data_IF_888226462719
#
_entry.id   IF_888226462719
#
_cell.length_a   1.000
_cell.length_b   1.000
_cell.length_c   1.000
_cell.angle_alpha   90.00
_cell.angle_beta   90.00
_cell.angle_gamma   90.00
#
_symmetry.space_group_name_H-M   'P 1'
#
loop_
_entity.id
_entity.type
_entity.pdbx_description
1 polymer ?
#
# COMPACT_ATOMS: atom_id res chain seq x y z
N UNK A 1 28.15 -1.16 1.33
CA UNK A 1 27.06 -2.05 1.39
C UNK A 1 26.49 -0.97 -0.07
N UNK A 2 25.96 -1.90 -1.34
CA UNK A 2 24.79 -1.03 -1.66
C UNK A 2 23.39 -1.60 -1.38
N UNK A 3 22.39 -0.46 -1.74
CA UNK A 3 21.05 -0.96 -1.54
C UNK A 3 20.26 -2.21 -1.93
N UNK A 4 20.72 -3.21 -2.67
CA UNK A 4 20.60 -4.81 -2.81
C UNK A 4 21.23 -5.30 -1.48
N UNK A 5 22.45 -5.50 -0.99
CA UNK A 5 23.36 -5.91 0.03
C UNK A 5 22.47 -5.87 0.69
N UNK A 6 22.17 -4.70 1.37
CA UNK A 6 21.05 -4.38 2.60
C UNK A 6 19.91 -4.97 2.67
N UNK A 7 19.00 -4.70 1.21
CA UNK A 7 17.86 -5.17 1.24
C UNK A 7 17.87 -6.86 1.59
N UNK A 8 18.90 -7.59 0.65
CA UNK A 8 18.30 -8.90 0.53
C UNK A 8 19.22 -9.50 2.50
N UNK A 9 19.84 -8.87 3.09
CA UNK A 9 20.27 -8.81 4.54
C UNK A 9 18.97 -8.66 5.68
N UNK A 10 18.20 -7.69 4.69
CA UNK A 10 16.98 -6.93 6.05
C UNK A 10 15.84 -8.07 5.56
N UNK A 11 15.80 -8.42 4.38
CA UNK A 11 14.38 -9.40 3.91
C UNK A 11 15.24 -10.96 4.28
N UNK A 12 15.77 -11.23 4.82
CA UNK A 12 16.27 -12.68 5.54
C UNK A 12 14.48 -13.15 5.93
N UNK A 13 14.28 -14.71 5.67
CA UNK A 13 13.29 -15.13 6.13
C UNK A 13 12.46 -15.11 7.49
N UNK A 14 13.88 -15.01 8.27
CA UNK A 14 13.27 -15.21 9.77
C UNK A 14 13.26 -13.84 10.24
N UNK A 15 12.58 -13.71 11.25
CA UNK A 15 12.38 -12.42 11.94
C UNK A 15 13.17 -11.62 12.51
N UNK A 16 13.87 -12.78 13.63
CA UNK A 16 14.83 -12.64 14.32
C UNK A 16 16.22 -12.54 13.75
N UNK A 17 16.85 -12.69 12.73
CA UNK A 17 18.05 -12.76 11.70
C UNK A 17 17.79 -11.39 11.23
N UNK A 18 16.24 -10.92 11.01
CA UNK A 18 16.39 -9.44 10.15
C UNK A 18 16.62 -8.54 10.94
N UNK A 19 15.66 -8.63 12.66
CA UNK A 19 16.63 -7.66 13.35
C UNK A 19 17.96 -7.79 14.06
N UNK A 20 18.43 -8.81 14.17
CA UNK A 20 19.97 -8.65 14.33
C UNK A 20 20.35 -8.48 13.14
N UNK A 21 20.26 -8.60 11.80
CA UNK A 21 21.70 -8.25 10.28
C UNK A 21 20.85 -6.58 10.96
N UNK A 22 19.40 -5.63 11.20
CA UNK A 22 19.47 -4.44 11.51
C UNK A 22 20.49 -4.11 12.38
N UNK A 23 20.09 -4.55 13.36
CA UNK A 23 21.14 -4.00 14.61
C UNK A 23 22.45 -4.30 14.51
N UNK A 24 23.10 -4.98 13.18
CA UNK A 24 24.65 -4.85 13.16
C UNK A 24 24.72 -3.97 12.30
N UNK A 25 23.85 -3.57 11.18
CA UNK A 25 24.00 -2.69 10.01
C UNK A 25 24.37 -1.48 11.15
N UNK A 26 23.53 -0.95 11.93
CA UNK A 26 23.18 0.58 13.05
C UNK A 26 24.40 0.43 13.29
N UNK A 27 25.24 -0.58 13.65
CA UNK A 27 26.45 -0.70 14.79
C UNK A 27 27.36 -0.08 13.76
N UNK A 28 27.34 -0.56 12.38
CA UNK A 28 28.29 -0.64 11.88
C UNK A 28 28.47 0.72 10.93
N UNK A 29 27.46 1.29 10.89
CA UNK A 29 27.22 2.81 10.37
C UNK A 29 28.20 3.35 11.06
N UNK A 30 28.61 4.09 9.56
CA UNK A 30 29.57 5.22 10.40
C UNK A 30 29.39 6.35 11.07
N UNK A 31 27.81 7.03 10.25
CA UNK A 31 27.24 7.96 11.22
C UNK A 31 25.84 7.91 10.50
N UNK A 32 24.53 8.69 12.00
CA UNK A 32 23.57 8.23 11.42
C UNK A 32 23.24 9.26 10.49
N UNK A 33 22.13 9.00 9.55
CA UNK A 33 21.50 9.86 8.38
C UNK A 33 21.09 10.98 9.44
N UNK A 34 21.21 11.91 8.39
CA UNK A 34 20.64 13.92 9.24
C UNK A 34 19.37 13.48 9.17
N UNK A 35 18.93 13.73 10.21
CA UNK A 35 17.24 14.08 10.10
C UNK A 35 16.58 15.38 9.70
N UNK A 36 15.20 14.77 8.77
CA UNK A 36 14.94 15.79 7.83
C UNK A 36 13.72 16.09 8.17
N UNK A 37 12.94 16.82 9.98
CA UNK A 37 11.71 16.82 10.81
C UNK A 37 10.64 17.22 10.03
N UNK A 38 10.88 17.77 9.05
CA UNK A 38 9.38 18.67 7.89
C UNK A 38 9.12 17.25 6.96
N UNK A 39 9.83 15.95 7.32
CA UNK A 39 8.60 15.10 6.67
C UNK A 39 8.48 14.02 7.62
N UNK A 40 7.05 13.05 6.99
CA UNK A 40 6.86 11.97 7.79
C UNK A 40 6.14 11.05 6.70
N UNK A 41 6.18 9.86 6.99
CA UNK A 41 5.33 9.14 6.02
C UNK A 41 4.67 7.88 7.02
N UNK A 42 3.10 7.70 7.24
CA UNK A 42 2.65 6.44 8.07
C UNK A 42 1.88 5.77 7.10
N UNK A 43 2.07 5.46 5.70
CA UNK A 43 1.84 4.42 4.60
C UNK A 43 2.80 4.14 4.10
N UNK A 44 3.07 3.04 4.47
CA UNK A 44 4.87 1.97 4.15
C UNK A 44 3.74 0.59 3.93
N UNK A 45 3.88 0.00 2.86
CA UNK A 45 3.68 -1.26 2.39
C UNK A 45 4.74 -2.40 2.48
N UNK A 46 4.57 -3.49 3.39
CA UNK A 46 5.95 -4.55 3.41
C UNK A 46 5.52 -5.63 2.41
N UNK A 47 6.17 -6.85 2.38
CA UNK A 47 6.15 -8.28 1.90
C UNK A 47 5.20 -8.89 2.29
N UNK A 48 4.12 -8.49 3.35
CA UNK A 48 3.27 -9.04 4.58
C UNK A 48 1.59 -8.34 3.47
N UNK A 49 1.99 -7.47 2.66
CA UNK A 49 0.78 -7.50 1.40
C UNK A 49 0.88 -7.08 0.21
N UNK A 50 2.57 -6.22 -0.66
CA UNK A 50 3.39 -6.67 -1.41
C UNK A 50 4.08 -5.77 -1.52
N UNK A 51 5.63 -5.86 -0.90
CA UNK A 51 6.63 -4.46 -1.47
C UNK A 51 7.53 -5.35 -1.27
N UNK A 52 9.02 -4.76 -1.55
CA UNK A 52 10.55 -5.09 -1.57
C UNK A 52 11.03 -5.26 -0.21
N UNK A 53 10.22 -4.57 0.65
CA UNK A 53 10.44 -4.23 1.90
C UNK A 53 9.70 -5.58 2.75
N UNK A 54 10.70 -5.51 4.01
CA UNK A 54 10.32 -6.25 5.05
C UNK A 54 9.92 -5.11 5.88
N UNK A 55 9.50 -5.83 6.67
CA UNK A 55 9.12 -4.68 8.48
C UNK A 55 10.36 -3.83 8.33
N UNK A 56 11.62 -4.74 8.96
CA UNK A 56 13.15 -4.00 8.80
C UNK A 56 13.51 -3.32 8.23
N UNK A 57 13.38 -3.79 6.79
CA UNK A 57 14.06 -3.27 6.04
C UNK A 57 13.14 -1.91 5.48
N UNK A 58 11.91 -1.90 5.90
CA UNK A 58 11.22 -0.61 5.68
C UNK A 58 11.89 0.48 6.24
N UNK A 59 11.64 -0.10 7.81
CA UNK A 59 12.00 1.00 8.92
C UNK A 59 13.32 1.84 8.63
N UNK A 60 14.56 0.58 8.07
CA UNK A 60 16.12 1.53 7.69
C UNK A 60 15.93 2.02 6.59
N UNK A 61 15.59 1.47 5.46
CA UNK A 61 15.40 2.79 4.42
C UNK A 61 14.57 3.97 4.54
N UNK A 62 13.16 3.86 5.56
CA UNK A 62 12.53 5.52 6.22
C UNK A 62 13.83 6.10 6.63
N UNK A 63 14.78 5.49 7.44
CA UNK A 63 15.59 6.10 8.78
C UNK A 63 16.39 7.10 7.58
N UNK A 64 17.38 5.69 6.69
CA UNK A 64 18.60 6.27 5.62
C UNK A 64 17.71 7.45 4.71
N UNK A 65 16.56 7.53 4.75
CA UNK A 65 15.60 8.64 4.15
C UNK A 65 15.80 10.19 4.67
N UNK A 66 16.19 9.65 5.91
CA UNK A 66 16.01 11.28 7.21
C UNK A 66 14.70 11.35 7.70
N UNK A 67 13.78 10.48 7.83
CA UNK A 67 12.52 9.88 8.43
C UNK A 67 12.89 10.26 10.21
N UNK A 68 12.14 10.70 10.57
CA UNK A 68 12.16 10.69 12.28
C UNK A 68 11.04 9.94 12.74
N UNK A 69 9.90 9.61 11.55
CA UNK A 69 8.58 8.47 11.77
C UNK A 69 8.61 8.00 10.60
N UNK A 70 7.88 7.05 10.98
CA UNK A 70 7.42 5.54 10.02
C UNK A 70 6.01 4.82 9.80
N UNK A 71 5.28 4.68 9.37
CA UNK A 71 4.24 4.03 9.56
C UNK A 71 3.83 2.54 8.60
N UNK A 72 3.83 1.50 9.00
CA UNK A 72 3.63 0.27 8.17
C UNK A 72 1.81 0.44 7.86
N UNK A 73 1.39 -0.02 6.81
CA UNK A 73 0.05 0.02 6.39
C UNK A 73 -0.27 -1.26 5.38
N UNK A 74 0.37 -2.06 5.71
CA UNK A 74 -0.35 -3.35 4.78
C UNK A 74 -1.70 -3.51 4.39
N UNK A 75 -2.06 -3.82 3.29
CA UNK A 75 -3.53 -4.62 2.57
C UNK A 75 -3.87 -5.31 3.35
N UNK A 76 -5.26 -5.35 4.52
CA UNK A 76 -5.62 -6.91 5.06
C UNK A 76 -4.62 -7.47 5.57
N UNK A 77 -3.68 -7.04 6.03
CA UNK A 77 -2.66 -7.40 7.81
C UNK A 77 -2.17 -6.96 8.21
N UNK A 78 -2.20 -6.76 9.33
CA UNK A 78 -1.25 -6.61 10.45
C UNK A 78 0.14 -7.15 11.42
N UNK A 79 0.28 -8.65 10.30
CA UNK A 79 1.18 -9.59 10.51
C UNK A 79 3.12 -8.94 10.73
N UNK A 80 2.97 -7.63 10.17
CA UNK A 80 4.35 -7.59 10.11
C UNK A 80 4.73 -5.91 11.28
N UNK A 81 3.47 -6.17 12.12
CA UNK A 81 3.55 -4.90 13.31
C UNK A 81 4.37 -4.94 13.96
N UNK A 82 4.48 -6.15 15.12
CA UNK A 82 5.32 -6.25 15.76
C UNK A 82 6.85 -6.20 15.37
N UNK A 83 7.08 -6.76 14.36
CA UNK A 83 8.54 -6.48 13.26
C UNK A 83 8.77 -4.95 13.37
N UNK A 84 7.99 -4.39 12.72
CA UNK A 84 7.84 -2.87 12.56
C UNK A 84 8.51 -1.90 14.07
N UNK A 85 7.80 -2.77 15.00
CA UNK A 85 7.74 -1.79 16.48
C UNK A 85 8.82 -2.11 16.44
N UNK A 86 9.88 -2.95 16.51
CA UNK A 86 11.31 -3.43 17.24
C UNK A 86 12.42 -3.05 16.35
N UNK A 87 11.64 -3.16 14.92
CA UNK A 87 12.79 -2.57 13.86
C UNK A 87 13.12 -1.20 14.61
N UNK A 88 11.71 -0.11 14.37
CA UNK A 88 11.91 1.08 14.97
C UNK A 88 12.74 1.96 16.30
N UNK A 89 12.14 0.88 17.18
CA UNK A 89 12.85 0.97 18.73
C UNK A 89 14.40 0.37 18.35
N UNK A 90 14.73 -0.53 17.56
CA UNK A 90 16.22 -0.54 17.35
C UNK A 90 16.99 0.99 16.20
N UNK A 91 15.91 0.91 15.23
CA UNK A 91 16.90 2.12 14.69
C UNK A 91 16.34 3.59 15.35
N UNK A 92 15.79 3.99 16.09
CA UNK A 92 15.67 5.15 16.89
C UNK A 92 14.65 6.17 16.67
N UNK A 93 14.06 5.36 15.82
CA UNK A 93 13.19 6.56 15.24
C UNK A 93 11.12 5.72 15.53
N UNK A 94 10.40 6.99 15.63
CA UNK A 94 9.40 6.71 16.07
C UNK A 94 8.49 6.15 15.04
N UNK A 95 7.77 5.19 15.28
CA UNK A 95 6.85 3.91 14.42
C UNK A 95 5.22 3.94 14.83
N UNK A 96 4.23 3.99 13.79
CA UNK A 96 2.83 3.64 13.83
C UNK A 96 2.73 2.37 13.21
N UNK A 97 1.36 1.61 13.85
CA UNK A 97 1.22 0.55 13.62
C UNK A 97 -0.14 0.80 13.00
N UNK A 98 -0.23 0.09 11.69
CA UNK A 98 -2.15 -0.07 10.80
C UNK A 98 -2.39 -1.18 9.80
N UNK A 99 -3.09 -0.89 8.88
CA UNK A 99 -3.54 -1.60 8.11
C UNK A 99 -4.84 -0.97 7.19
N UNK A 100 -4.59 -1.36 5.78
CA UNK A 100 -5.89 -0.99 4.72
C UNK A 100 -6.40 -2.21 4.18
N UNK A 101 -7.18 -1.72 4.62
CA UNK A 101 -9.13 -2.59 4.33
C UNK A 101 -9.83 -2.08 3.01
N UNK A 102 -10.11 -3.38 2.29
CA UNK A 102 -11.09 -3.19 1.28
C UNK A 102 -12.08 -3.12 1.75
N UNK A 103 -13.32 -2.41 1.96
CA UNK A 103 -14.53 -2.34 3.19
C UNK A 103 -15.69 -1.79 1.77
N UNK A 104 -16.99 -2.36 1.95
CA UNK A 104 -17.94 -2.50 1.52
C UNK A 104 -19.29 -1.17 1.79
N UNK A 105 -18.97 -0.15 1.25
CA UNK A 105 -20.12 0.83 1.79
C UNK A 105 -21.75 0.63 1.27
N UNK A 106 -22.41 -0.80 0.79
CA UNK A 106 -23.31 -1.20 0.76
C UNK A 106 -24.05 -0.86 1.80
N UNK A 107 -25.63 -0.65 2.24
CA UNK A 107 -26.63 0.17 3.10
C UNK A 107 -26.40 1.29 2.88
N UNK A 108 -25.04 2.35 2.17
CA UNK A 108 -24.69 3.76 2.77
C UNK A 108 -25.32 4.61 1.42
N UNK A 109 -25.52 5.93 1.51
CA UNK A 109 -25.53 6.83 0.28
C UNK A 109 -24.86 6.58 -0.81
N UNK A 110 -23.57 6.06 -0.78
CA UNK A 110 -22.73 5.74 -1.62
C UNK A 110 -22.28 4.09 -2.20
N UNK A 111 -23.21 3.08 -1.90
CA UNK A 111 -23.25 2.11 -2.63
C UNK A 111 -23.22 1.41 -3.86
N UNK A 112 -23.42 2.76 -4.53
CA UNK A 112 -23.26 2.67 -5.99
C UNK A 112 -22.11 3.59 -7.02
N UNK A 113 -21.77 4.71 -5.57
CA UNK A 113 -20.47 5.41 -6.18
C UNK A 113 -18.79 4.77 -6.37
N UNK A 114 -18.13 5.42 -7.18
CA UNK A 114 -16.92 5.30 -7.19
C UNK A 114 -16.22 6.08 -6.55
N UNK A 115 -16.09 5.08 -5.32
CA UNK A 115 -15.26 5.47 -4.34
C UNK A 115 -13.64 5.34 -4.77
N UNK A 116 -12.71 5.34 -3.43
CA UNK A 116 -11.02 5.53 -3.85
C UNK A 116 -10.38 4.49 -4.14
N UNK A 117 -11.28 2.97 -4.65
CA UNK A 117 -11.18 1.94 -5.63
C UNK A 117 -11.39 1.91 -6.80
N UNK A 118 -10.69 1.94 -7.80
CA UNK A 118 -10.28 2.31 -9.13
C UNK A 118 -11.58 0.83 -9.60
N UNK A 119 -11.42 -0.23 -9.23
CA UNK A 119 -11.83 -0.98 -10.00
C UNK A 119 -13.44 -1.50 -9.47
N UNK A 120 -13.85 -1.09 -9.01
CA UNK A 120 -15.53 -1.38 -8.30
C UNK A 120 -15.84 -0.11 -7.56
N UNK A 121 -17.30 -0.04 -7.84
CA UNK A 121 -18.32 1.09 -7.13
C UNK A 121 -18.82 0.39 -6.16
N UNK A 122 -19.04 1.13 -4.74
CA UNK A 122 -19.46 1.11 -3.54
C UNK A 122 -18.11 0.17 -2.63
N UNK A 123 -17.17 0.14 -3.01
CA UNK A 123 -15.90 -0.38 -2.51
C UNK A 123 -15.42 1.08 -2.57
N UNK A 124 -14.72 0.82 -0.93
CA UNK A 124 -13.63 1.57 -0.52
C UNK A 124 -11.97 0.88 0.21
N UNK A 125 -10.58 1.33 -0.22
CA UNK A 125 -9.87 1.14 0.64
C UNK A 125 -9.92 2.00 1.96
N UNK A 126 -9.61 1.43 3.17
CA UNK A 126 -9.99 2.09 4.50
C UNK A 126 -8.96 1.84 5.03
N UNK A 127 -8.08 3.28 6.07
CA UNK A 127 -6.90 2.98 6.54
C UNK A 127 -7.20 2.96 8.04
N UNK A 128 -6.58 1.99 8.62
CA UNK A 128 -6.81 1.88 10.15
C UNK A 128 -5.47 2.29 10.79
N UNK A 129 -5.05 3.32 11.13
CA UNK A 129 -4.09 4.05 11.71
C UNK A 129 -4.31 3.46 13.32
N UNK A 130 -3.03 3.44 13.90
CA UNK A 130 -3.08 3.83 15.65
C UNK A 130 -3.28 2.25 16.27
N UNK A 131 -3.08 1.43 15.68
CA UNK A 131 -3.73 -0.33 16.22
C UNK A 131 -2.61 -0.17 17.37
N UNK A 132 -3.11 -0.23 18.88
CA UNK A 132 -2.51 -0.36 20.02
C UNK A 132 -1.92 -1.56 19.95
N UNK A 133 -0.52 -1.97 20.28
CA UNK A 133 0.15 -3.30 20.20
C UNK A 133 -0.40 -4.60 20.27
N UNK A 134 -1.10 -4.23 21.69
CA UNK A 134 -1.96 -5.42 22.34
C UNK A 134 -3.08 -5.57 21.35
N UNK A 135 -3.75 -5.19 20.56
CA UNK A 135 -4.90 -5.72 19.85
C UNK A 135 -4.36 -5.99 18.42
N UNK A 136 -2.88 -5.60 17.96
CA UNK A 136 -2.72 -6.60 16.74
C UNK A 136 -3.64 -8.06 16.56
N UNK A 137 -3.27 -8.64 17.25
CA UNK A 137 -3.99 -10.19 17.10
C UNK A 137 -5.60 -9.97 16.99
N UNK A 138 -5.80 -9.18 17.51
CA UNK A 138 -7.76 -9.06 17.73
C UNK A 138 -8.02 -8.76 16.12
N UNK A 139 -7.44 -7.82 15.74
CA UNK A 139 -7.60 -6.95 14.18
C UNK A 139 -7.28 -8.19 13.26
N UNK A 140 -5.84 -8.64 13.21
CA UNK A 140 -5.42 -10.31 13.04
C UNK A 140 -6.41 -10.98 12.17
N UNK A 141 -7.28 -11.58 13.58
CA UNK A 141 -8.33 -12.47 13.73
C UNK A 141 -9.16 -11.99 13.05
N UNK A 142 -10.04 -10.36 13.15
CA UNK A 142 -11.11 -10.49 12.51
C UNK A 142 -11.07 -10.33 11.02
N UNK A 143 -9.91 -9.99 10.76
CA UNK A 143 -9.94 -9.93 9.11
C UNK A 143 -9.84 -11.36 8.24
N UNK A 144 -8.94 -11.80 8.97
CA UNK A 144 -8.91 -13.67 8.52
C UNK A 144 -10.21 -14.19 7.87
N UNK A 145 -11.47 -14.60 7.89
CA UNK A 145 -11.99 -14.91 7.21
C UNK A 145 -12.45 -14.04 5.47
N UNK A 146 -12.37 -12.54 5.67
CA UNK A 146 -12.32 -11.87 4.67
C UNK A 146 -10.72 -12.14 3.58
N UNK A 147 -9.29 -12.35 4.20
CA UNK A 147 -8.29 -12.90 3.90
C UNK A 147 -8.50 -13.73 2.80
N UNK A 148 -9.30 -15.11 3.64
CA UNK A 148 -9.32 -16.18 2.70
C UNK A 148 -10.69 -15.91 1.70
N UNK A 149 -11.57 -15.08 2.14
CA UNK A 149 -12.54 -15.13 0.76
C UNK A 149 -11.50 -14.33 -0.53
N UNK A 150 -11.00 -13.60 -0.02
CA UNK A 150 -9.75 -12.78 -0.89
C UNK A 150 -8.63 -13.83 -1.65
N UNK A 151 -8.76 -15.09 -0.90
CA UNK A 151 -7.71 -16.31 -2.19
C UNK A 151 -8.72 -16.63 -2.94
N UNK A 152 -10.18 -17.07 -2.36
CA UNK A 152 -11.02 -18.02 -3.26
C UNK A 152 -11.34 -17.35 -4.22
N UNK A 153 -11.38 -15.39 -4.27
CA UNK A 153 -11.57 -14.91 -5.15
C UNK A 153 -10.25 -14.02 -6.45
N UNK A 154 -8.98 -14.58 -5.51
CA UNK A 154 -8.01 -14.37 -6.42
C UNK A 154 -7.31 -15.97 -7.15
N UNK A 155 -8.19 -16.99 -6.89
CA UNK A 155 -7.74 -18.43 -7.41
C UNK A 155 -8.75 -18.17 -8.67
N UNK A 156 -9.86 -17.87 -8.68
CA UNK A 156 -11.06 -17.28 -10.01
C UNK A 156 -10.31 -16.17 -10.98
N UNK A 157 -9.41 -15.32 -10.43
CA UNK A 157 -8.53 -14.17 -10.94
C UNK A 157 -7.59 -15.14 -11.47
N UNK A 158 -7.02 -15.96 -11.33
CA UNK A 158 -5.94 -16.83 -11.68
C UNK A 158 -6.09 -17.92 -12.70
N UNK A 159 -7.63 -18.04 -12.50
CA UNK A 159 -8.31 -18.94 -13.53
C UNK A 159 -8.20 -17.93 -14.66
N UNK A 160 -9.12 -17.19 -14.74
CA UNK A 160 -8.97 -16.01 -15.67
C UNK A 160 -7.66 -15.76 -16.39
N UNK A 161 -6.35 -15.88 -15.98
CA UNK A 161 -6.18 -15.27 -16.54
C UNK A 161 -5.37 -16.57 -17.25
N UNK A 162 -5.25 -17.86 -16.82
CA UNK A 162 -5.01 -19.06 -17.81
C UNK A 162 -5.89 -19.24 -18.67
N UNK A 163 -7.21 -18.86 -18.95
CA UNK A 163 -8.01 -18.59 -19.99
C UNK A 163 -7.69 -17.59 -21.08
N UNK A 164 -7.47 -16.47 -20.42
CA UNK A 164 -7.14 -15.25 -21.48
C UNK A 164 -5.70 -15.77 -22.35
N UNK A 165 -4.76 -15.78 -21.43
CA UNK A 165 -3.36 -15.62 -21.71
C UNK A 165 -2.78 -16.83 -22.11
N UNK A 166 -3.06 -18.35 -21.33
CA UNK A 166 -2.51 -19.65 -21.69
C UNK A 166 -2.46 -20.08 -22.84
N UNK A 167 -2.95 -19.77 -24.10
CA UNK A 167 -2.71 -20.02 -25.64
C UNK A 167 -1.23 -18.99 -26.01
N UNK A 168 -0.55 -18.20 -25.53
CA UNK A 168 0.62 -17.26 -24.95
C UNK A 168 1.74 -17.95 -24.17
N UNK A 169 1.15 -18.99 -23.63
CA UNK A 169 2.16 -20.14 -22.47
C UNK A 169 2.17 -19.72 -21.41
N UNK A 170 1.64 -18.43 -20.88
CA UNK A 170 1.67 -17.89 -19.58
C UNK A 170 0.25 -19.16 -18.64
N UNK A 171 0.88 -19.73 -17.62
CA UNK A 171 0.17 -20.79 -17.00
C UNK A 171 0.41 -20.69 -15.71
N UNK A 172 -0.46 -19.27 -14.89
CA UNK A 172 -0.04 -19.32 -13.37
C UNK A 172 -0.92 -20.26 -12.62
N UNK A 173 -0.28 -21.12 -11.67
CA UNK A 173 -0.72 -21.93 -10.41
C UNK A 173 -0.51 -21.02 -9.16
N UNK A 174 -2.63 -20.84 -8.72
CA UNK A 174 -2.13 -20.17 -7.09
C UNK A 174 -1.70 -20.96 -6.27
N UNK A 175 -0.94 -22.19 -6.07
CA UNK A 175 -0.68 -22.77 -4.49
C UNK A 175 0.90 -22.69 -4.67
N UNK A 176 1.13 -22.82 -6.27
CA UNK A 176 3.01 -22.79 -6.46
C UNK A 176 3.51 -21.69 -6.89
N UNK A 177 2.73 -20.54 -7.74
CA UNK A 177 3.52 -19.11 -8.10
C UNK A 177 3.27 -18.41 -7.17
N UNK A 178 1.96 -18.16 -6.86
CA UNK A 178 1.57 -16.82 -5.68
C UNK A 178 1.61 -17.28 -4.53
N UNK A 179 1.49 -17.96 -3.60
CA UNK A 179 1.14 -18.76 -2.48
C UNK A 179 2.57 -18.39 -1.84
N UNK A 180 3.96 -18.77 -2.15
CA UNK A 180 5.30 -19.15 -1.58
C UNK A 180 5.19 -17.65 -1.68
N UNK A 181 5.26 -16.32 -2.39
CA UNK A 181 5.80 -15.11 -2.21
C UNK A 181 5.00 -14.38 -1.65
N UNK A 182 4.24 -14.31 -0.90
CA UNK A 182 3.02 -13.44 -0.13
C UNK A 182 2.86 -13.93 1.51
N UNK A 183 3.90 -14.44 2.25
CA UNK A 183 3.83 -14.52 3.30
C UNK A 183 2.58 -15.20 4.04
N UNK A 184 1.97 -15.55 3.56
CA UNK A 184 0.55 -16.15 3.79
C UNK A 184 0.29 -16.86 5.07
N UNK A 185 1.34 -17.79 5.26
CA UNK A 185 1.18 -18.43 6.79
C UNK A 185 1.63 -18.12 7.75
N UNK A 186 2.18 -16.71 7.68
CA UNK A 186 2.57 -15.82 8.72
C UNK A 186 1.77 -14.81 8.78
N UNK A 187 0.30 -14.81 8.51
CA UNK A 187 -0.59 -13.51 8.43
C UNK A 187 -0.38 -12.74 7.09
N UNK A 188 0.44 -12.43 6.58
CA UNK A 188 0.23 -11.82 5.14
C UNK A 188 -1.44 -11.68 4.51
N UNK A 189 -1.48 -11.23 3.97
CA UNK A 189 -2.04 -11.29 2.50
C UNK A 189 -2.18 -11.24 1.03
N UNK A 190 -2.60 -11.91 0.25
CA UNK A 190 -2.40 -12.11 -1.49
C UNK A 190 -3.22 -10.98 -1.92
N UNK A 191 -2.68 -10.28 -2.69
CA UNK A 191 -3.03 -9.11 -3.55
C UNK A 191 -3.57 -9.15 -5.28
N UNK A 192 -3.62 -8.82 -6.14
CA UNK A 192 -3.78 -8.47 -7.45
C UNK A 192 -2.24 -8.36 -7.80
N UNK A 193 -1.15 -7.30 -7.18
CA UNK A 193 -0.13 -7.66 -7.18
C UNK A 193 0.65 -8.64 -7.17
N UNK A 194 0.93 -9.63 -6.51
CA UNK A 194 1.18 -10.91 -6.51
C UNK A 194 0.57 -11.73 -7.56
N UNK A 195 -0.49 -11.56 -8.04
CA UNK A 195 -0.80 -12.55 -9.12
C UNK A 195 0.15 -11.95 -10.27
N UNK A 196 0.16 -10.29 -10.42
CA UNK A 196 0.74 -9.70 -11.54
C UNK A 196 2.35 -10.17 -11.31
N UNK A 197 2.98 -10.10 -10.59
CA UNK A 197 4.17 -10.88 -10.29
C UNK A 197 4.64 -12.02 -10.63
N UNK A 198 3.79 -12.93 -10.21
CA UNK A 198 3.81 -14.34 -10.91
C UNK A 198 3.24 -14.34 -12.43
N UNK A 199 3.04 -13.53 -12.98
CA UNK A 199 3.20 -13.55 -14.71
C UNK A 199 3.91 -12.82 -14.84
N UNK A 200 4.67 -11.74 -14.24
CA UNK A 200 6.00 -11.31 -14.71
C UNK A 200 7.30 -12.32 -14.77
N UNK A 201 7.38 -13.06 -13.38
CA UNK A 201 8.06 -14.03 -13.41
C UNK A 201 7.99 -15.05 -14.62
N UNK A 202 6.91 -15.09 -15.42
CA UNK A 202 7.01 -16.58 -16.24
C UNK A 202 6.89 -15.28 -17.57
N UNK A 203 6.70 -14.65 -17.74
CA UNK A 203 7.38 -13.39 -19.20
C UNK A 203 8.42 -13.26 -19.29
N UNK A 204 9.42 -13.05 -17.72
CA UNK A 204 10.76 -12.90 -18.07
C UNK A 204 11.09 -14.29 -18.66
N UNK A 205 10.89 -15.27 -17.96
CA UNK A 205 11.52 -16.36 -18.68
C UNK A 205 11.08 -17.12 -20.13
N UNK A 206 10.08 -16.80 -20.53
CA UNK A 206 9.11 -16.66 -21.90
C UNK A 206 9.58 -16.05 -22.82
N UNK A 207 10.29 -14.53 -22.24
CA UNK A 207 11.10 -13.98 -23.36
C UNK A 207 12.40 -14.25 -23.85
N UNK A 208 13.03 -15.43 -22.98
CA UNK A 208 14.69 -15.75 -23.25
C UNK A 208 15.54 -15.00 -23.09
N UNK A 209 15.49 -13.07 -22.60
CA UNK A 209 15.94 -12.53 -22.80
C UNK A 209 15.94 -11.52 -24.17
N UNK A 210 14.75 -11.80 -24.47
CA UNK A 210 14.39 -10.88 -25.65
C UNK A 210 14.10 -9.45 -25.19
N UNK A 211 13.69 -8.32 -26.61
CA UNK A 211 13.41 -7.21 -26.00
C UNK A 211 11.82 -7.50 -25.40
N UNK A 212 11.58 -7.60 -24.23
CA UNK A 212 10.36 -7.21 -23.47
C UNK A 212 9.31 -6.32 -23.92
N UNK A 213 9.55 -4.96 -24.34
CA UNK A 213 8.96 -4.21 -24.91
C UNK A 213 8.55 -4.80 -26.11
N UNK A 214 8.83 -5.41 -26.71
CA UNK A 214 8.27 -5.68 -27.89
C UNK A 214 7.47 -7.18 -27.78
N UNK A 215 8.34 -7.44 -26.78
CA UNK A 215 7.07 -8.91 -26.34
C UNK A 215 5.52 -8.04 -26.17
N UNK A 216 5.95 -7.46 -25.17
CA UNK A 216 4.49 -6.73 -24.50
C UNK A 216 3.57 -6.42 -25.60
N UNK A 217 3.48 -5.85 -26.38
CA UNK A 217 3.56 -4.88 -27.94
C UNK A 217 2.83 -6.03 -28.93
N UNK A 218 3.90 -6.73 -28.90
CA UNK A 218 3.44 -8.19 -30.57
C UNK A 218 2.80 -9.00 -29.72
N UNK A 219 2.55 -9.54 -28.82
CA UNK A 219 2.44 -10.80 -28.08
C UNK A 219 1.41 -10.78 -27.13
N UNK A 220 1.08 -9.91 -26.32
CA UNK A 220 0.06 -9.31 -25.64
C UNK A 220 -1.01 -8.26 -26.07
N UNK A 221 -0.18 -7.41 -26.70
CA UNK A 221 -1.21 -6.18 -27.61
C UNK A 221 -1.12 -4.74 -26.06
N UNK A 222 -0.30 -4.91 -25.38
CA UNK A 222 0.17 -4.30 -23.85
C UNK A 222 1.14 -3.02 -25.05
N UNK A 223 -0.07 -1.65 -24.67
CA UNK A 223 1.54 -0.95 -25.20
C UNK A 223 2.06 0.12 -24.29
N UNK A 224 3.21 -0.11 -24.72
CA UNK A 224 4.79 0.14 -23.92
C UNK A 224 5.25 1.72 -24.17
N UNK A 225 4.78 2.71 -23.13
CA UNK A 225 4.98 4.17 -23.33
C UNK A 225 7.10 3.91 -23.78
N UNK A 226 7.29 5.48 -23.82
CA UNK A 226 8.83 5.66 -24.13
C UNK A 226 9.63 5.24 -23.22
N UNK A 227 9.19 6.06 -21.63
CA UNK A 227 9.41 5.85 -20.53
C UNK A 227 9.39 3.67 -19.93
N UNK A 228 8.90 3.19 -20.15
CA UNK A 228 8.79 2.23 -19.66
C UNK A 228 9.42 1.15 -20.74
N UNK A 229 9.69 1.26 -22.38
CA UNK A 229 10.47 0.81 -22.97
C UNK A 229 11.84 1.07 -22.68
N UNK A 230 12.37 1.97 -21.88
CA UNK A 230 13.77 2.67 -21.62
C UNK A 230 13.98 1.82 -20.16
N UNK A 231 13.43 1.72 -19.53
CA UNK A 231 13.15 1.27 -17.97
C UNK A 231 13.01 -0.33 -18.52
N UNK A 232 12.65 -0.99 -19.05
CA UNK A 232 12.62 -2.60 -19.30
C UNK A 232 14.01 -2.87 -20.37
N UNK A 233 14.17 -1.98 -20.91
CA UNK A 233 15.72 -2.20 -21.72
C UNK A 233 16.91 -1.61 -20.48
N UNK A 234 16.76 -1.00 -19.69
CA UNK A 234 17.97 -1.11 -18.74
C UNK A 234 18.54 -2.29 -17.90
N UNK A 235 17.47 -3.46 -17.54
CA UNK A 235 17.54 -4.89 -17.11
C UNK A 235 17.82 -4.71 -15.87
N UNK A 236 17.69 -3.40 -15.36
CA UNK A 236 17.92 -3.29 -13.84
C UNK A 236 17.41 -4.44 -12.68
N UNK A 237 17.94 -3.97 -11.20
CA UNK A 237 17.44 -4.78 -10.43
C UNK A 237 15.66 -4.71 -10.12
N UNK A 238 15.45 -3.84 -10.55
CA UNK A 238 13.91 -3.72 -10.75
C UNK A 238 12.94 -4.30 -11.42
N UNK A 239 13.24 -4.92 -12.14
CA UNK A 239 13.12 -5.35 -13.93
C UNK A 239 11.35 -5.46 -13.33
N UNK A 240 11.70 -6.80 -12.48
CA UNK A 240 10.36 -7.46 -12.26
C UNK A 240 9.14 -6.23 -11.48
N UNK A 241 9.57 -5.28 -11.09
CA UNK A 241 8.85 -4.65 -10.12
C UNK A 241 7.97 -3.48 -11.69
N UNK A 242 8.91 -3.39 -12.29
CA UNK A 242 8.59 -2.36 -13.76
C UNK A 242 7.92 -3.04 -14.65
N UNK A 243 7.84 -4.51 -14.94
CA UNK A 243 7.11 -5.51 -15.42
C UNK A 243 5.42 -4.97 -14.82
N UNK A 244 5.77 -5.65 -13.75
CA UNK A 244 4.74 -5.80 -12.71
C UNK A 244 3.77 -4.30 -13.05
N UNK A 245 4.16 -2.94 -12.61
CA UNK A 245 2.96 -1.63 -13.01
C UNK A 245 2.76 -1.95 -14.15
N UNK A 246 3.72 -2.02 -15.50
CA UNK A 246 2.90 -2.43 -16.95
C UNK A 246 1.91 -3.29 -16.82
N UNK A 247 1.89 -4.45 -16.07
CA UNK A 247 0.96 -5.34 -16.08
C UNK A 247 -0.50 -5.01 -15.32
N UNK A 248 -0.02 -4.45 -14.41
CA UNK A 248 -1.02 -4.06 -13.46
C UNK A 248 -2.07 -3.17 -13.99
N UNK A 249 -1.54 -2.16 -15.11
CA UNK A 249 -2.10 -1.15 -15.92
C UNK A 249 -2.96 -1.49 -16.90
N UNK A 250 -2.90 -2.96 -17.23
CA UNK A 250 -3.45 -3.84 -18.40
C UNK A 250 -4.18 -4.69 -18.27
N UNK A 251 -4.10 -5.44 -17.57
CA UNK A 251 -4.00 -7.07 -17.06
C UNK A 251 -4.97 -7.26 -15.76
N UNK A 252 -5.28 -6.19 -14.73
CA UNK A 252 -6.25 -6.03 -13.99
C UNK A 252 -7.77 -6.53 -14.36
N UNK A 253 -8.10 -5.57 -15.24
CA UNK A 253 -9.80 -5.09 -15.48
C UNK A 253 -10.37 -6.51 -16.08
N UNK A 254 -9.53 -7.09 -17.08
CA UNK A 254 -9.55 -8.32 -18.17
C UNK A 254 -9.99 -9.68 -17.26
N UNK A 255 -8.59 -10.23 -15.94
CA UNK A 255 -8.75 -11.20 -15.06
C UNK A 255 -10.24 -10.77 -14.22
N UNK A 256 -10.78 -9.04 -13.65
CA UNK A 256 -10.99 -8.97 -12.10
C UNK A 256 -12.52 -9.66 -11.91
N UNK A 257 -12.37 -10.30 -11.41
CA UNK A 257 -13.85 -10.44 -10.12
C UNK A 257 -14.25 -10.13 -9.31
N UNK A 258 -15.57 -9.58 -9.02
CA UNK A 258 -15.77 -8.36 -8.17
C UNK A 258 -15.63 -8.61 -6.63
N UNK A 259 -14.49 -7.77 -5.78
CA UNK A 259 -14.85 -7.97 -4.67
C UNK A 259 -16.43 -7.94 -4.11
N UNK A 260 -16.63 -8.86 -3.25
CA UNK A 260 -17.88 -9.26 -2.25
C UNK A 260 -17.86 -9.92 -1.29
N UNK A 261 -17.44 -11.35 -0.78
CA UNK A 261 -17.10 -12.08 0.11
C UNK A 261 -16.12 -11.42 0.77
N UNK A 262 -15.29 -10.62 0.28
CA UNK A 262 -13.30 -10.05 0.75
C UNK A 262 -13.87 -9.08 1.55
N UNK A 263 -14.67 -8.40 1.27
CA UNK A 263 -14.94 -7.08 2.26
C UNK A 263 -16.04 -7.09 3.13
N UNK A 264 -15.66 -6.79 4.47
CA UNK A 264 -16.18 -6.02 5.74
C UNK A 264 -17.03 -5.13 5.44
N UNK A 265 -17.88 -4.44 6.04
CA UNK A 265 -18.83 -3.47 5.71
C UNK A 265 -18.58 -2.66 6.46
N UNK A 266 -18.41 -1.04 6.07
CA UNK A 266 -18.29 -0.05 7.26
C UNK A 266 -18.64 0.01 8.96
N UNK A 267 -19.72 -0.33 8.74
CA UNK A 267 -20.25 -0.35 10.01
C UNK A 267 -19.90 -1.66 10.86
N UNK A 268 -19.11 -2.53 10.12
CA UNK A 268 -18.20 -3.64 10.96
C UNK A 268 -16.71 -3.17 11.47
N UNK A 269 -16.28 -2.48 10.25
CA UNK A 269 -14.74 -1.59 10.35
C UNK A 269 -15.13 -0.93 11.55
N UNK A 270 -15.79 -0.30 11.61
CA UNK A 270 -16.40 1.42 12.72
C UNK A 270 -16.06 0.65 14.19
N UNK A 271 -17.28 -0.55 14.33
CA UNK A 271 -17.20 -1.14 15.37
C UNK A 271 -15.71 -2.26 15.80
N UNK A 272 -15.32 -2.23 15.06
CA UNK A 272 -13.83 -3.17 14.94
C UNK A 272 -12.78 -2.13 15.21
N UNK A 273 -12.66 -0.82 15.12
CA UNK A 273 -11.78 0.15 15.44
C UNK A 273 -12.32 0.57 16.20
N UNK A 274 -13.98 1.29 16.94
CA UNK A 274 -14.39 1.68 18.47
C UNK A 274 -13.64 0.92 19.68
N UNK A 275 -14.29 -0.75 19.35
CA UNK A 275 -13.77 -1.72 20.57
C UNK A 275 -12.15 -1.89 20.94
N UNK A 276 -11.48 -1.31 19.76
CA UNK A 276 -9.81 -1.75 19.93
C UNK A 276 -9.08 -0.30 19.69
N UNK A 277 -9.61 0.51 20.55
CA UNK A 277 -8.69 2.09 20.16
C UNK A 277 -8.05 2.65 19.06
N UNK A 278 -8.93 2.49 17.92
CA UNK A 278 -7.96 2.43 16.54
C UNK A 278 -8.57 3.77 15.55
N UNK A 279 -7.87 4.10 15.33
CA UNK A 279 -8.36 5.31 14.96
C UNK A 279 -8.85 4.50 12.78
N UNK A 280 -9.39 5.05 12.80
CA UNK A 280 -10.75 4.70 11.04
C UNK A 280 -10.37 6.22 10.80
N UNK A 281 -9.61 6.12 8.70
CA UNK A 281 -9.48 7.11 8.15
C UNK A 281 -9.93 6.56 6.56
N UNK A 282 -10.62 7.58 6.10
CA UNK A 282 -10.85 7.38 4.67
C UNK A 282 -9.69 7.70 4.07
N UNK A 283 -9.37 7.02 2.83
CA UNK A 283 -7.94 7.54 1.92
C UNK A 283 -8.64 8.26 0.80
N UNK A 284 -8.29 9.92 1.06
CA UNK A 284 -9.12 10.50 -0.26
C UNK A 284 -7.56 10.64 -1.45
N UNK A 285 -8.45 9.95 -2.53
CA UNK A 285 -7.84 9.92 -3.67
C UNK A 285 -8.14 11.44 -4.53
N UNK A 286 -9.05 12.19 -4.54
CA UNK A 286 -9.40 12.76 -5.36
C UNK A 286 -9.33 12.66 -7.17
N UNK A 287 -10.32 13.73 -7.58
CA UNK A 287 -10.27 13.36 -9.18
C UNK A 287 -8.77 13.43 -10.35
N UNK A 288 -8.45 12.84 -11.25
CA UNK A 288 -7.25 12.85 -12.18
C UNK A 288 -8.24 13.46 -13.32
N UNK A 289 -7.27 14.47 -13.55
CA UNK A 289 -7.54 15.33 -14.90
C UNK A 289 -6.11 15.80 -16.22
N UNK A 290 -5.27 15.60 -15.24
CA UNK A 290 -3.88 15.57 -15.88
C UNK A 290 -3.16 14.81 -14.30
N UNK A 291 -2.02 13.44 -14.92
CA UNK A 291 -1.50 13.17 -14.01
C UNK A 291 -0.21 13.90 -13.50
N UNK A 292 -0.19 14.23 -12.59
CA UNK A 292 1.04 14.89 -11.90
C UNK A 292 2.29 14.05 -12.28
N UNK A 293 2.43 12.79 -12.39
CA UNK A 293 3.70 11.78 -12.61
C UNK A 293 3.53 11.93 -14.56
N UNK A 294 2.47 11.86 -15.11
CA UNK A 294 2.12 11.92 -16.61
C UNK A 294 1.80 10.28 -17.03
N UNK A 295 1.85 9.81 -15.96
CA UNK A 295 1.44 8.33 -16.35
C UNK A 295 -0.02 7.76 -15.88
N UNK A 296 -0.95 8.33 -15.46
CA UNK A 296 -2.74 7.89 -15.14
C UNK A 296 -3.31 8.79 -16.27
N UNK A 297 -4.22 7.97 -16.62
CA UNK A 297 -5.73 8.56 -17.14
C UNK A 297 -6.26 9.29 -16.39
N UNK A 298 -7.09 10.53 -17.06
CA UNK A 298 -7.96 11.25 -16.35
C UNK A 298 -8.99 9.99 -15.63
N UNK A 299 -9.39 10.28 -14.79
CA UNK A 299 -10.07 9.24 -13.82
C UNK A 299 -11.15 10.18 -12.96
N UNK A 300 -12.49 9.92 -12.56
CA UNK A 300 -13.29 10.47 -11.33
C UNK A 300 -13.33 9.70 -10.54
N UNK A 301 -13.28 10.22 -9.35
CA UNK A 301 -13.77 9.72 -7.96
C UNK A 301 -14.47 11.07 -7.03
N UNK A 302 -14.43 11.05 -6.23
CA UNK A 302 -14.91 11.96 -5.18
C UNK A 302 -15.60 13.18 -5.26
N UNK A 303 -14.33 14.07 -5.93
CA UNK A 303 -14.95 15.23 -6.01
C UNK A 303 -16.26 15.85 -6.42
N UNK A 304 -16.80 15.36 -6.88
CA UNK A 304 -18.45 15.69 -7.35
C UNK A 304 -19.38 15.43 -6.38
N UNK A 305 -18.85 14.71 -5.62
CA UNK A 305 -19.82 14.38 -4.24
C UNK A 305 -18.99 14.39 -2.99
N UNK A 306 -18.02 15.10 -2.95
CA UNK A 306 -17.34 15.00 -1.49
C UNK A 306 -18.27 15.56 -0.50
N UNK A 307 -18.93 16.51 -0.77
CA UNK A 307 -19.91 17.05 0.54
C UNK A 307 -20.95 15.87 1.43
N UNK A 308 -21.17 14.77 0.28
CA UNK A 308 -22.06 13.70 0.62
C UNK A 308 -21.40 12.67 1.15
N UNK A 309 -19.78 12.96 1.02
CA UNK A 309 -19.22 11.67 1.72
C UNK A 309 -18.59 11.94 2.76
N UNK A 310 -18.34 13.17 3.33
CA UNK A 310 -18.49 13.36 4.65
C UNK A 310 -19.40 13.65 5.66
N UNK A 311 -20.75 13.52 5.20
CA UNK A 311 -21.72 13.26 6.09
C UNK A 311 -21.64 11.90 5.98
N UNK A 312 -21.91 11.13 5.06
CA UNK A 312 -21.71 9.54 5.69
C UNK A 312 -20.52 9.02 6.18
N UNK A 313 -19.27 9.78 5.97
CA UNK A 313 -18.26 9.10 6.93
C UNK A 313 -18.23 9.89 8.31
N UNK A 314 -19.15 10.71 8.38
CA UNK A 314 -19.57 11.40 10.00
C UNK A 314 -20.48 10.67 10.54
N UNK A 315 -21.44 10.11 10.06
CA UNK A 315 -22.82 9.71 10.49
C UNK A 315 -22.46 8.18 10.54
N UNK A 316 -21.42 7.65 9.51
CA UNK A 316 -20.65 5.97 10.17
C UNK A 316 -19.71 6.01 11.58
N UNK A 317 -19.44 7.37 11.87
CA UNK A 317 -18.87 7.82 13.11
C UNK A 317 -16.75 7.66 12.38
N UNK A 318 -16.44 7.65 10.74
CA UNK A 318 -14.85 7.68 10.64
C UNK A 318 -14.48 9.22 11.39
N UNK A 319 -13.14 8.88 11.55
CA UNK A 319 -12.82 10.52 12.36
C UNK A 319 -11.98 11.23 11.79
N UNK A 320 -11.24 10.55 10.49
CA UNK A 320 -9.82 10.90 9.90
C UNK A 320 -10.20 10.95 8.41
N UNK A 321 -9.67 11.89 7.76
CA UNK A 321 -8.61 11.76 6.21
C UNK A 321 -7.68 11.56 6.36
N UNK A 322 -7.02 10.46 5.49
CA UNK A 322 -5.91 10.49 5.08
C UNK A 322 -6.03 11.05 3.37
N UNK A 323 -4.48 11.75 3.18
CA UNK A 323 -4.42 11.96 1.77
C UNK A 323 -2.88 12.32 1.37
N UNK A 324 -2.44 12.06 0.42
CA UNK A 324 -1.30 12.59 -0.15
C UNK A 324 -0.78 13.95 -0.88
N UNK A 325 -0.24 14.41 -0.70
CA UNK A 325 -0.34 16.12 -0.85
C UNK A 325 0.61 15.85 -2.12
N UNK A 326 0.96 15.01 -2.86
CA UNK A 326 1.68 15.33 -4.00
C UNK A 326 0.65 14.51 -4.88
N UNK A 327 0.05 13.76 -4.54
CA UNK A 327 -0.87 13.40 -5.75
C UNK A 327 -2.13 14.53 -5.96
N UNK A 328 -2.62 15.50 -5.11
CA UNK A 328 -3.34 16.38 -4.55
C UNK A 328 -3.02 17.89 -5.37
N UNK A 329 -4.39 18.40 -6.34
CA UNK A 329 -3.85 20.01 -6.27
C UNK A 329 -4.08 21.05 -5.44
N UNK A 330 -4.20 21.85 -5.24
CA UNK A 330 -3.74 22.59 -4.41
C UNK A 330 -5.16 23.49 -3.93
N UNK A 331 -6.46 23.53 -4.66
CA UNK A 331 -7.65 23.88 -4.89
C UNK A 331 -8.44 22.37 -4.22
N UNK A 332 -8.32 21.08 -4.72
CA UNK A 332 -8.58 19.74 -3.79
C UNK A 332 -8.56 19.73 -2.47
N UNK A 333 -6.83 19.68 -2.38
CA UNK A 333 -6.41 20.06 -0.72
C UNK A 333 -7.15 21.23 0.49
N UNK A 334 -7.26 22.70 -0.44
CA UNK A 334 -8.15 23.33 0.63
C UNK A 334 -9.77 23.21 0.83
N UNK A 335 -10.20 22.24 -0.50
CA UNK A 335 -11.73 21.85 -0.17
C UNK A 335 -11.46 21.29 1.11
N UNK A 336 -11.10 20.06 0.94
CA UNK A 336 -10.67 18.73 1.53
C UNK A 336 -11.13 19.42 3.24
N UNK A 337 -9.70 19.96 3.45
CA UNK A 337 -9.12 20.83 4.82
C UNK A 337 -10.61 21.83 5.24
N UNK A 338 -11.10 22.23 4.55
CA UNK A 338 -12.51 23.08 4.99
C UNK A 338 -13.80 22.31 5.36
N UNK A 339 -13.49 20.77 4.75
CA UNK A 339 -14.26 19.34 5.24
C UNK A 339 -14.20 19.13 6.25
N UNK A 340 -12.87 18.69 6.72
CA UNK A 340 -12.25 18.51 8.05
C UNK A 340 -12.53 18.97 8.81
N UNK A 341 -12.48 20.28 8.93
CA UNK A 341 -12.71 21.02 9.61
C UNK A 341 -14.19 21.28 10.49
N UNK A 342 -14.78 21.43 9.06
CA UNK A 342 -16.41 21.24 9.08
C UNK A 342 -17.14 20.22 9.57
N UNK A 343 -16.27 19.26 9.50
CA UNK A 343 -17.05 17.90 10.05
C UNK A 343 -16.20 17.46 11.24
N UNK A 344 -15.04 18.04 11.66
CA UNK A 344 -14.63 17.67 12.97
C UNK A 344 -13.52 16.10 12.55
N UNK A 345 -12.89 16.01 11.32
CA UNK A 345 -12.38 15.21 11.58
C UNK A 345 -10.36 15.98 11.08
N UNK A 346 -9.98 14.74 11.88
CA UNK A 346 -8.44 14.85 11.81
C UNK A 346 -8.38 14.50 10.20
N UNK A 347 -6.66 14.50 10.22
CA UNK A 347 -5.90 14.61 8.64
C UNK A 347 -4.36 13.86 8.78
N UNK A 348 -4.38 12.93 8.17
CA UNK A 348 -3.34 12.50 8.32
C UNK A 348 -2.85 12.04 6.80
N UNK A 349 -1.45 11.71 6.37
CA UNK A 349 -0.69 11.99 5.43
C UNK A 349 0.39 10.03 5.57
N UNK A 350 0.72 9.95 4.60
CA UNK A 350 1.71 8.85 4.11
C UNK A 350 2.08 8.36 2.92
N UNK A 351 2.85 8.04 1.90
CA UNK A 351 3.31 8.14 0.39
C UNK A 351 3.00 6.62 -0.26
N UNK A 352 2.23 5.81 0.04
CA UNK A 352 2.09 4.59 -0.10
C UNK A 352 3.02 4.01 -1.25
N UNK A 353 4.00 2.97 -0.34
CA UNK A 353 5.51 2.99 -0.86
C UNK A 353 5.17 1.40 -0.84
N UNK A 354 4.95 0.86 -2.33
CA UNK A 354 5.11 -0.70 -2.40
C UNK A 354 5.86 -0.79 -3.69
N UNK A 355 6.95 -0.01 -4.26
CA UNK A 355 7.84 -0.46 -5.54
C UNK A 355 9.46 0.28 -4.83
N UNK A 356 10.11 -0.39 -4.92
CA UNK A 356 11.66 -0.11 -4.67
C UNK A 356 11.94 1.40 -5.26
N UNK A 357 11.10 1.77 -6.67
CA UNK A 357 11.69 3.12 -6.87
C UNK A 357 10.68 4.14 -6.56
N UNK A 358 9.83 3.95 -5.55
CA UNK A 358 8.87 4.89 -4.84
C UNK A 358 10.00 5.38 -3.71
N UNK A 359 9.90 7.26 -3.77
CA UNK A 359 10.72 7.59 -2.64
C UNK A 359 9.64 7.46 -1.34
N UNK A 360 10.89 7.19 -0.02
CA UNK A 360 9.78 7.69 1.56
C UNK A 360 9.40 8.79 1.59
N UNK A 361 10.18 9.85 0.95
CA UNK A 361 9.71 11.29 1.20
C UNK A 361 8.67 11.98 0.17
N UNK A 362 7.36 12.64 0.88
CA UNK A 362 6.76 13.36 0.41
C UNK A 362 7.75 14.93 0.52
N UNK A 363 8.32 15.07 -0.80
CA UNK A 363 8.51 16.71 -1.33
C UNK A 363 7.68 18.16 -0.55
N UNK A 364 6.46 17.17 -0.62
CA UNK A 364 5.18 18.68 -1.00
C UNK A 364 5.12 18.72 0.86
N UNK A 365 5.44 17.84 1.47
CA UNK A 365 5.56 18.14 3.14
C UNK A 365 5.97 18.94 3.55
N UNK A 366 7.44 19.46 3.37
CA UNK A 366 8.15 20.24 3.38
C UNK A 366 7.64 21.58 3.39
N UNK A 367 6.59 22.03 2.69
CA UNK A 367 6.18 22.89 2.54
C UNK A 367 5.28 23.42 4.20
N UNK A 368 5.47 25.04 4.55
CA UNK A 368 5.07 25.37 5.50
C UNK A 368 3.71 25.31 5.80
N UNK A 369 2.47 24.76 4.89
CA UNK A 369 1.25 24.40 5.26
C UNK A 369 1.01 23.01 5.49
N UNK A 370 1.55 22.18 5.58
CA UNK A 370 1.84 20.72 6.10
C UNK A 370 2.17 20.57 6.62
N UNK A 371 2.82 21.36 7.87
CA UNK A 371 3.67 20.75 8.80
C UNK A 371 2.70 20.18 9.83
N UNK A 372 1.39 20.39 10.21
CA UNK A 372 -0.05 20.08 11.07
C UNK A 372 0.57 18.43 10.69
N UNK A 373 0.30 18.01 9.53
CA UNK A 373 0.71 16.97 8.90
C UNK A 373 1.81 16.06 9.41
N UNK A 374 3.18 16.14 9.63
CA UNK A 374 4.27 16.13 10.28
C UNK A 374 3.87 15.62 12.16
N UNK A 375 3.15 16.84 12.94
CA UNK A 375 2.80 16.88 14.06
C UNK A 375 1.45 15.71 14.35
N UNK A 376 0.77 15.31 13.22
CA UNK A 376 -0.37 14.42 13.15
C UNK A 376 0.44 12.77 12.95
N UNK A 377 1.13 12.49 12.15
CA UNK A 377 2.27 11.26 12.29
C UNK A 377 3.15 11.24 13.80
N UNK A 378 3.20 12.35 14.50
CA UNK A 378 3.87 12.08 15.64
C UNK A 378 2.79 11.51 16.32
N UNK A 379 2.04 12.39 16.87
CA UNK A 379 0.41 11.94 17.88
C UNK A 379 -0.46 10.40 17.31
N UNK A 380 -0.07 9.95 16.40
CA UNK A 380 -0.06 8.31 15.98
C UNK A 380 1.03 7.66 16.42
N UNK A 381 2.22 8.15 16.82
CA UNK A 381 3.52 7.14 17.58
C UNK A 381 3.34 7.80 19.09
N UNK A 382 2.50 8.57 19.34
CA UNK A 382 2.61 8.54 20.09
C UNK A 382 1.26 7.86 20.96
N UNK A 383 0.14 8.22 20.55
CA UNK A 383 -0.90 7.62 20.63
C UNK A 383 -0.51 5.48 20.95
N UNK A 384 0.35 4.94 20.35
CA UNK A 384 0.33 3.77 20.84
C UNK A 384 1.91 3.32 21.14
N UNK A 385 2.37 4.69 22.26
CA UNK A 385 3.44 4.54 23.03
C UNK A 385 2.60 4.74 24.33
N UNK A 386 1.10 4.62 25.02
CA UNK A 386 1.08 4.55 25.81
C UNK A 386 0.96 3.76 26.52
N UNK A 387 1.94 3.20 27.19
CA UNK A 387 1.69 2.32 28.22
C UNK A 387 3.07 2.74 29.08
#
# INVERSE_FOLDING_TARGET
>A
MDKQQTLALLNHPDVETRLANLARLLAEEAAPPTPRPQFANNHIHTFYSFSPYSPAAAVWFAREAGLQTAGIMDHDSIAGGMEFRRAGKLAGIGVTCGMELRVSFQGTGLETRKLNNPDQAGIAYMAVHSIPPERHGAFQQAIEPYRQARNRRNRQMVDNINRLYGHLGIQVDFDRDVLPISHWAEGGSITERHLMWAVAQQLLTLSQGQDLAAFLEERLNIPVSPKQRAQLAEKGPYLSYDLLGILKSHMIAPIYVPATDECMSLSQLVALCKKNDALLCYPYLGDVVESVTGDKKAEQFEDSYLDSLFQVLEQAGVGYITYMPSRNTDQQIQRLRALCLRHGMGEISGEDVNSPSQSFICQKLAEPGFSHLVDAAWALVRREARD
#
